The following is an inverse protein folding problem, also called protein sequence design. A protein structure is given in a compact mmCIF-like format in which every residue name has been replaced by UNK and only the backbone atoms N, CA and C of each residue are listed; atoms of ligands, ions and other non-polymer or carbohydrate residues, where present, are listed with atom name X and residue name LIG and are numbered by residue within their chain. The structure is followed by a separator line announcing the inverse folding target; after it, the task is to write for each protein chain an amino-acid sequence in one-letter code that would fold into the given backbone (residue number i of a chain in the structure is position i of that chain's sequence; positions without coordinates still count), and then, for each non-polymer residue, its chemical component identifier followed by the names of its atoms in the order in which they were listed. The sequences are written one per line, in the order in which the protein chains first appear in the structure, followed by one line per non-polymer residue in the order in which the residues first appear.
data_IF_473093268220
#
_entry.id   IF_473093268220
#
_cell.length_a   1.000
_cell.length_b   1.000
_cell.length_c   1.000
_cell.angle_alpha   90.00
_cell.angle_beta   90.00
_cell.angle_gamma   90.00
#
_symmetry.space_group_name_H-M   'P 1'
#
loop_
_entity.id
_entity.type
_entity.pdbx_description
1 polymer ?
#
# COMPACT_ATOMS: atom_id res chain seq x y z
N UNK A 1 41.57 19.32 12.49
CA UNK A 1 41.76 17.48 11.62
C UNK A 1 39.54 17.33 12.23
N UNK A 2 39.12 16.94 11.20
CA UNK A 2 37.46 16.69 12.00
C UNK A 2 37.38 15.26 12.93
N UNK A 3 37.18 15.11 13.53
CA UNK A 3 36.95 13.96 14.39
C UNK A 3 36.39 12.96 13.77
N UNK A 4 35.86 12.93 12.49
CA UNK A 4 35.38 11.75 11.42
C UNK A 4 36.27 11.76 10.22
N UNK A 5 37.49 12.03 9.86
CA UNK A 5 38.38 12.08 9.04
C UNK A 5 38.64 10.41 9.27
N UNK A 6 39.05 9.82 10.59
CA UNK A 6 39.10 8.72 10.83
C UNK A 6 38.04 7.25 10.89
N UNK A 7 37.05 8.11 10.51
CA UNK A 7 35.69 6.72 10.56
C UNK A 7 35.72 6.26 9.17
N UNK A 8 36.54 4.90 8.25
CA UNK A 8 36.19 4.11 7.34
C UNK A 8 34.65 3.91 7.29
N UNK A 9 34.35 4.43 6.32
CA UNK A 9 33.15 3.76 5.60
C UNK A 9 32.64 2.66 5.69
N UNK A 10 31.66 1.64 6.47
CA UNK A 10 31.16 0.56 5.83
C UNK A 10 29.94 0.94 5.15
N UNK A 11 29.93 0.30 3.86
CA UNK A 11 29.21 -0.21 3.04
C UNK A 11 27.57 -1.14 3.90
N UNK A 12 28.25 -2.16 4.50
CA UNK A 12 27.14 -3.18 4.74
C UNK A 12 26.42 -2.54 5.85
N UNK A 13 27.58 -1.54 6.90
CA UNK A 13 26.80 -1.25 8.11
C UNK A 13 26.02 -0.15 8.38
N UNK A 14 26.27 0.81 7.31
CA UNK A 14 25.73 2.37 7.31
C UNK A 14 24.80 2.65 6.66
N UNK A 15 23.81 2.94 6.77
CA UNK A 15 22.45 3.43 5.85
C UNK A 15 22.42 4.29 5.02
N UNK A 16 22.69 4.33 3.65
CA UNK A 16 22.73 5.49 2.97
C UNK A 16 22.01 6.65 3.11
N UNK A 17 22.06 7.93 3.20
CA UNK A 17 21.09 9.06 3.31
C UNK A 17 20.38 9.42 2.55
N UNK A 18 19.12 9.44 2.48
CA UNK A 18 17.87 9.55 1.56
C UNK A 18 18.37 10.89 0.50
N UNK A 19 18.65 10.20 -0.18
CA UNK A 19 18.93 11.82 -1.55
C UNK A 19 17.38 12.02 -1.94
N UNK A 20 15.94 11.27 -1.62
CA UNK A 20 14.60 11.81 -1.97
C UNK A 20 14.30 13.17 -1.01
N UNK A 21 14.56 12.51 0.00
CA UNK A 21 14.00 13.47 1.05
C UNK A 21 14.83 14.59 1.18
N UNK A 22 16.00 14.78 0.84
CA UNK A 22 17.52 15.65 0.88
C UNK A 22 17.02 16.52 0.30
N UNK A 23 16.97 15.61 -1.32
CA UNK A 23 16.68 17.39 -2.04
C UNK A 23 15.52 17.69 -1.77
N UNK A 24 13.98 16.96 -1.99
CA UNK A 24 12.82 17.27 -1.78
C UNK A 24 13.16 18.61 -0.68
N UNK A 25 13.38 18.33 -0.03
CA UNK A 25 13.21 19.19 1.37
C UNK A 25 13.89 20.52 1.25
N UNK A 26 14.79 20.68 0.58
CA UNK A 26 15.48 21.73 0.22
C UNK A 26 14.30 22.66 -1.10
N UNK A 27 14.46 21.75 -1.75
CA UNK A 27 13.45 22.25 -3.03
C UNK A 27 12.06 22.82 -2.75
N UNK A 28 11.38 21.88 -1.70
CA UNK A 28 10.12 22.73 -1.59
C UNK A 28 10.22 23.73 -0.37
N UNK A 29 11.41 23.89 0.82
CA UNK A 29 11.83 25.39 1.34
C UNK A 29 12.61 25.80 0.28
N UNK A 30 12.76 26.19 -1.11
CA UNK A 30 13.21 27.01 -2.16
C UNK A 30 12.13 27.32 -2.97
N UNK A 31 10.74 26.73 -2.87
CA UNK A 31 9.48 26.90 -3.16
C UNK A 31 8.97 28.37 -2.20
N UNK A 32 8.74 27.83 -1.30
CA UNK A 32 7.84 28.86 0.12
C UNK A 32 8.86 29.97 -0.11
N UNK A 33 10.64 29.80 0.08
CA UNK A 33 11.27 31.03 -0.02
C UNK A 33 10.61 31.98 -0.82
N UNK A 34 10.52 31.49 -2.48
CA UNK A 34 10.69 32.23 -3.51
C UNK A 34 8.87 32.47 -3.67
N UNK A 35 8.15 32.05 -2.87
CA UNK A 35 6.93 32.56 -3.33
C UNK A 35 6.58 33.77 -2.17
N UNK A 36 7.29 33.59 -1.09
CA UNK A 36 7.11 34.58 0.20
C UNK A 36 8.22 36.17 -0.69
N UNK A 37 8.80 35.91 -1.54
CA UNK A 37 9.87 36.91 -2.02
C UNK A 37 8.50 37.81 -3.22
N UNK A 38 7.76 37.12 -3.35
CA UNK A 38 6.93 37.76 -4.81
C UNK A 38 5.85 38.82 -3.84
N UNK A 39 5.72 39.45 -4.89
CA UNK A 39 4.50 40.59 -4.73
C UNK A 39 3.09 40.23 -5.32
N UNK A 40 2.03 40.63 -5.01
CA UNK A 40 1.17 39.92 -5.47
C UNK A 40 0.86 39.93 -6.72
N UNK A 41 1.47 41.16 -7.65
CA UNK A 41 2.11 41.02 -9.01
C UNK A 41 2.57 39.84 -9.38
N UNK A 42 3.99 39.46 -8.90
CA UNK A 42 4.77 38.71 -8.70
C UNK A 42 4.10 37.33 -8.89
N UNK A 43 3.23 37.15 -8.25
CA UNK A 43 2.28 35.83 -7.92
C UNK A 43 1.78 35.66 -9.33
N UNK A 44 0.99 36.74 -9.47
CA UNK A 44 -0.22 36.49 -10.79
C UNK A 44 0.61 35.96 -11.69
N UNK A 45 1.04 37.22 -11.99
CA UNK A 45 2.37 36.68 -13.11
C UNK A 45 3.16 35.24 -13.30
N UNK A 46 3.31 34.93 -11.94
CA UNK A 46 3.86 33.29 -11.89
C UNK A 46 2.33 32.35 -12.86
N UNK A 47 1.73 32.64 -11.90
CA UNK A 47 0.04 31.54 -12.07
C UNK A 47 -0.17 31.56 -13.47
N UNK A 48 -0.02 33.23 -14.07
CA UNK A 48 -0.28 33.14 -15.62
C UNK A 48 0.85 31.96 -16.55
N UNK A 49 1.76 32.40 -15.68
CA UNK A 49 2.88 31.41 -17.09
C UNK A 49 3.19 30.15 -16.76
N UNK A 50 2.82 29.64 -15.15
CA UNK A 50 2.55 28.14 -15.26
C UNK A 50 1.12 27.46 -15.63
N UNK A 51 0.22 28.54 -15.77
CA UNK A 51 -0.79 27.88 -16.37
C UNK A 51 -0.62 27.56 -18.34
N UNK A 52 0.16 28.47 -18.68
CA UNK A 52 0.54 28.78 -19.69
C UNK A 52 1.67 27.69 -20.57
N UNK A 53 2.66 26.98 -19.59
CA UNK A 53 3.58 26.55 -19.73
C UNK A 53 3.12 25.21 -20.53
N UNK A 54 3.93 24.73 -21.60
CA UNK A 54 3.76 23.37 -21.88
C UNK A 54 4.08 22.28 -20.60
N UNK A 55 3.48 21.21 -20.40
CA UNK A 55 3.41 20.13 -19.63
C UNK A 55 3.67 18.21 -20.59
N UNK A 56 4.34 17.75 -19.83
CA UNK A 56 4.31 16.30 -20.41
C UNK A 56 2.75 15.71 -20.66
N UNK A 57 2.14 15.13 -21.49
CA UNK A 57 0.61 14.73 -21.41
C UNK A 57 0.69 13.82 -20.68
N UNK A 58 1.75 13.34 -20.13
CA UNK A 58 1.15 12.01 -19.01
C UNK A 58 1.00 12.98 -17.59
N UNK A 59 1.45 14.14 -17.40
CA UNK A 59 1.53 14.76 -15.95
C UNK A 59 0.60 15.50 -15.75
N UNK A 60 0.02 14.68 -14.47
CA UNK A 60 -1.62 14.95 -13.56
C UNK A 60 -1.41 16.48 -13.32
N UNK A 61 -2.78 16.90 -13.75
CA UNK A 61 -3.01 17.67 -12.86
C UNK A 61 -2.53 18.50 -11.78
N UNK A 62 -1.63 19.68 -11.45
CA UNK A 62 -1.61 19.96 -10.11
C UNK A 62 -2.23 21.28 -9.65
N UNK A 63 -3.07 20.88 -7.85
CA UNK A 63 -3.15 22.35 -7.48
C UNK A 63 -2.22 23.47 -7.71
N UNK A 64 -3.33 24.69 -7.81
CA UNK A 64 -2.50 26.04 -7.44
C UNK A 64 -1.13 25.50 -6.53
N UNK A 65 -0.20 25.91 -7.25
CA UNK A 65 0.85 25.87 -5.95
C UNK A 65 1.28 27.27 -5.17
N UNK A 66 0.94 28.20 -5.50
CA UNK A 66 0.39 29.42 -4.46
C UNK A 66 -0.03 28.92 -3.20
N UNK A 67 -1.68 28.58 -3.21
CA UNK A 67 -2.49 28.22 -2.68
C UNK A 67 -1.95 26.26 -1.56
N UNK A 68 -1.81 25.56 -2.60
CA UNK A 68 -2.10 24.39 -2.35
C UNK A 68 -0.46 23.71 -2.16
N UNK A 69 0.67 24.37 -2.16
CA UNK A 69 1.76 23.39 -1.93
C UNK A 69 2.34 22.51 -0.92
N UNK A 70 1.48 23.05 0.54
CA UNK A 70 1.72 22.31 1.96
C UNK A 70 1.02 20.98 1.30
N UNK A 71 0.51 20.69 0.18
CA UNK A 71 -0.64 19.56 -0.08
C UNK A 71 0.81 18.77 -0.98
N UNK A 72 1.31 19.16 -1.68
CA UNK A 72 2.22 18.62 -2.76
C UNK A 72 3.14 17.58 -2.08
N UNK A 73 3.49 16.29 -2.87
CA UNK A 73 4.34 15.40 -2.49
C UNK A 73 5.88 16.04 -3.11
N UNK A 74 7.09 15.58 -2.74
CA UNK A 74 8.03 15.51 -3.29
C UNK A 74 8.17 15.62 -4.71
N UNK A 75 7.32 14.71 -5.16
CA UNK A 75 7.71 14.11 -6.54
C UNK A 75 6.90 15.17 -7.72
N UNK A 76 5.80 16.36 -7.06
CA UNK A 76 5.07 17.26 -7.37
C UNK A 76 6.33 18.52 -7.27
N UNK A 77 6.60 18.46 -5.96
CA UNK A 77 7.85 19.80 -5.92
C UNK A 77 9.11 19.68 -7.01
N UNK A 78 9.33 18.48 -6.99
CA UNK A 78 10.42 17.76 -8.36
C UNK A 78 9.81 18.60 -10.08
N UNK A 79 8.91 17.98 -9.75
CA UNK A 79 8.24 18.44 -11.34
C UNK A 79 8.07 20.27 -11.40
N UNK A 80 7.91 20.70 -10.40
CA UNK A 80 7.81 22.22 -10.25
C UNK A 80 8.99 23.02 -10.33
N UNK A 81 9.70 22.39 -9.77
CA UNK A 81 11.82 22.75 -9.82
C UNK A 81 12.35 22.41 -11.02
N UNK A 82 11.85 21.77 -12.10
CA UNK A 82 11.80 21.55 -13.55
C UNK A 82 11.34 22.69 -14.08
N UNK A 83 10.10 22.88 -13.94
CA UNK A 83 9.51 23.69 -14.47
C UNK A 83 9.68 25.47 -14.21
N UNK A 84 10.04 26.13 -12.52
CA UNK A 84 10.53 27.32 -11.98
C UNK A 84 11.45 28.03 -12.81
N UNK A 85 12.82 27.51 -13.36
CA UNK A 85 13.88 28.41 -13.54
C UNK A 85 12.99 29.10 -15.49
N UNK A 86 12.08 27.75 -16.02
CA UNK A 86 11.60 28.24 -17.45
C UNK A 86 10.69 29.50 -17.19
N UNK A 87 9.56 29.23 -15.85
CA UNK A 87 8.63 30.41 -15.51
C UNK A 87 9.57 31.66 -15.38
N UNK A 88 10.33 31.81 -14.01
CA UNK A 88 10.53 32.61 -13.47
C UNK A 88 11.57 33.89 -14.64
N UNK A 89 11.97 33.03 -16.25
CA UNK A 89 12.86 33.47 -17.21
C UNK A 89 11.79 34.13 -17.73
N UNK A 90 10.24 34.34 -17.49
CA UNK A 90 9.46 35.06 -18.98
C UNK A 90 8.93 36.14 -18.16
N UNK A 91 8.91 35.92 -16.74
CA UNK A 91 8.06 37.27 -16.11
C UNK A 91 9.20 37.98 -14.93
N UNK A 92 10.29 37.26 -14.40
CA UNK A 92 10.72 38.03 -13.00
C UNK A 92 11.87 39.01 -13.39
N UNK A 93 11.57 40.46 -12.81
CA UNK A 93 12.04 41.49 -12.52
C UNK A 93 11.78 42.05 -11.24
N UNK A 94 12.89 43.45 -11.18
CA UNK A 94 12.79 43.51 -9.73
C UNK A 94 11.28 44.01 -8.96
N UNK A 95 10.34 44.27 -10.04
CA UNK A 95 9.44 44.54 -9.82
C UNK A 95 8.19 43.77 -9.47
N UNK A 96 8.77 42.75 -9.11
CA UNK A 96 7.73 41.27 -9.13
C UNK A 96 8.39 40.56 -7.80
N UNK A 97 9.38 41.52 -7.19
CA UNK A 97 9.81 41.03 -6.02
C UNK A 97 9.28 42.22 -4.81
N UNK A 98 9.46 41.80 -3.18
CA UNK A 98 9.15 42.53 -2.59
C UNK A 98 10.07 43.54 -2.38
N UNK A 99 9.59 44.51 -1.93
CA UNK A 99 10.83 45.98 -1.89
C UNK A 99 11.92 45.77 -0.81
N UNK A 100 11.20 45.44 0.77
CA UNK A 100 11.83 44.68 1.67
C UNK A 100 13.38 43.72 1.23
N UNK A 101 12.94 42.57 0.33
CA UNK A 101 13.62 41.69 0.26
C UNK A 101 14.36 41.67 -0.87
N UNK A 102 13.91 42.57 -1.72
CA UNK A 102 15.00 43.50 -2.78
C UNK A 102 16.42 44.24 -2.45
N UNK A 103 15.97 45.28 -1.33
CA UNK A 103 16.73 45.45 -0.30
C UNK A 103 18.18 44.42 0.08
N UNK A 104 17.33 43.94 1.12
CA UNK A 104 17.71 43.08 1.94
C UNK A 104 19.27 41.90 0.91
N UNK A 105 18.65 41.73 0.22
CA UNK A 105 19.41 40.64 -1.03
C UNK A 105 20.78 41.48 -1.97
N UNK A 106 20.04 42.96 -2.40
CA UNK A 106 21.14 43.58 -3.00
C UNK A 106 22.14 43.97 -2.40
N UNK A 107 21.79 44.27 -0.89
CA UNK A 107 22.97 44.58 -0.06
C UNK A 107 23.90 43.69 0.48
N UNK A 108 23.09 42.56 0.64
CA UNK A 108 23.56 41.20 0.83
C UNK A 108 24.75 40.65 0.25
N UNK A 109 24.44 40.45 -1.25
CA UNK A 109 25.31 40.44 -2.24
C UNK A 109 25.89 41.22 -2.76
N UNK A 110 26.28 42.43 -1.94
CA UNK A 110 26.72 43.62 -2.84
C UNK A 110 26.75 44.48 -4.30
N UNK A 111 24.96 44.05 -4.55
CA UNK A 111 25.36 44.41 -5.83
C UNK A 111 24.66 45.46 -6.55
N UNK A 112 25.68 45.51 -7.61
CA UNK A 112 25.49 47.38 -8.06
C UNK A 112 24.30 47.67 -8.55
N UNK A 113 23.28 47.02 -8.94
CA UNK A 113 21.97 47.21 -9.57
C UNK A 113 20.81 46.21 -8.84
N UNK A 114 19.73 47.13 -8.69
CA UNK A 114 18.71 46.22 -8.09
C UNK A 114 18.14 45.05 -8.98
N UNK A 115 17.77 45.44 -9.80
CA UNK A 115 17.35 44.16 -11.14
C UNK A 115 18.66 43.08 -11.05
N UNK A 116 19.97 43.01 -10.72
CA UNK A 116 20.55 42.06 -10.53
C UNK A 116 19.57 40.55 -9.75
N UNK A 117 19.34 41.38 -8.76
CA UNK A 117 18.60 40.33 -7.71
C UNK A 117 17.76 39.35 -8.53
N UNK A 118 16.80 40.17 -9.47
CA UNK A 118 15.75 38.72 -9.81
C UNK A 118 16.83 37.86 -11.19
N UNK A 119 18.16 37.96 -11.20
CA UNK A 119 18.42 36.92 -11.94
C UNK A 119 19.32 36.24 -11.22
N UNK A 120 20.02 36.64 -9.91
CA UNK A 120 20.21 35.60 -8.83
C UNK A 120 19.85 34.97 -8.28
N UNK A 121 18.10 35.03 -8.13
CA UNK A 121 17.52 34.73 -7.91
C UNK A 121 16.75 33.30 -8.83
N UNK A 122 16.70 33.57 -10.47
CA UNK A 122 16.69 33.03 -11.06
C UNK A 122 17.61 31.47 -11.22
N UNK A 123 19.48 31.95 -11.27
CA UNK A 123 20.37 31.67 -11.16
C UNK A 123 20.46 30.32 -10.33
N UNK A 124 19.39 30.51 -8.85
CA UNK A 124 19.43 29.92 -7.89
C UNK A 124 18.84 28.32 -8.37
N UNK A 125 17.50 29.04 -8.88
CA UNK A 125 16.70 28.16 -9.37
C UNK A 125 17.07 27.02 -10.64
N UNK A 126 18.19 27.88 -11.81
CA UNK A 126 18.67 27.26 -12.75
C UNK A 126 19.74 25.95 -11.75
N UNK A 127 20.79 26.67 -11.25
CA UNK A 127 21.13 25.05 -10.09
C UNK A 127 20.63 24.31 -9.55
N UNK A 128 19.29 24.63 -8.74
CA UNK A 128 18.42 24.10 -8.70
C UNK A 128 17.79 22.37 -9.58
N UNK A 129 17.61 22.48 -10.38
CA UNK A 129 17.33 21.97 -11.72
C UNK A 129 18.11 21.06 -12.14
N UNK A 130 19.67 21.87 -12.29
CA UNK A 130 20.74 21.44 -12.96
C UNK A 130 21.06 20.06 -11.53
N UNK A 131 21.06 20.51 -10.73
CA UNK A 131 21.28 19.23 -9.75
C UNK A 131 20.56 18.48 -8.72
N UNK A 132 19.44 18.75 -9.29
CA UNK A 132 18.09 17.58 -9.11
C UNK A 132 18.35 16.80 -10.28
N UNK A 133 18.37 17.03 -11.74
CA UNK A 133 18.62 16.20 -13.39
C UNK A 133 20.29 15.26 -12.75
N UNK A 134 21.39 16.12 -12.01
CA UNK A 134 22.04 14.63 -11.62
C UNK A 134 22.04 14.32 -10.54
N UNK A 135 21.53 14.68 -9.66
CA UNK A 135 20.83 13.94 -8.49
C UNK A 135 19.87 12.66 -9.01
N UNK A 136 19.14 12.46 -9.69
CA UNK A 136 18.39 11.75 -9.96
C UNK A 136 18.42 10.69 -11.15
N UNK A 137 19.83 11.38 -12.00
CA UNK A 137 20.27 10.60 -12.85
C UNK A 137 20.60 8.93 -13.02
N UNK A 138 19.58 7.84 -13.83
CA UNK A 138 19.59 6.70 -13.53
C UNK A 138 21.08 5.64 -13.68
N UNK A 139 21.93 7.00 -14.46
CA UNK A 139 23.48 6.59 -14.63
C UNK A 139 24.85 7.55 -14.44
N UNK A 140 25.48 7.38 -14.39
CA UNK A 140 26.70 7.43 -13.65
C UNK A 140 28.11 7.59 -14.12
N UNK A 141 28.81 8.60 -14.84
CA UNK A 141 30.13 7.92 -15.28
C UNK A 141 31.38 8.51 -14.44
N UNK A 142 32.43 8.70 -14.79
CA UNK A 142 33.20 9.75 -13.98
C UNK A 142 32.68 10.85 -13.93
N UNK A 143 32.71 11.77 -14.89
CA UNK A 143 32.45 12.95 -15.46
C UNK A 143 31.34 13.54 -14.56
N UNK A 144 30.13 12.98 -14.93
CA UNK A 144 28.90 12.67 -13.74
C UNK A 144 28.89 13.13 -12.42
N UNK A 145 29.88 11.87 -11.86
CA UNK A 145 30.43 12.50 -10.69
C UNK A 145 30.75 13.59 -10.58
N UNK A 146 32.13 13.94 -11.02
CA UNK A 146 32.29 15.36 -10.52
C UNK A 146 31.17 16.69 -10.56
N UNK A 147 30.90 16.18 -11.76
CA UNK A 147 29.59 16.93 -12.35
C UNK A 147 28.74 17.31 -11.08
N UNK A 148 27.92 16.30 -10.87
CA UNK A 148 26.91 16.19 -9.52
C UNK A 148 27.65 17.27 -8.30
N UNK A 149 29.17 16.29 -7.90
CA UNK A 149 30.12 17.32 -6.49
C UNK A 149 29.96 18.78 -7.10
N UNK A 150 30.78 18.81 -8.39
CA UNK A 150 30.60 20.74 -8.22
C UNK A 150 29.35 21.80 -8.55
N UNK A 151 28.11 20.74 -8.93
CA UNK A 151 26.72 21.43 -8.74
C UNK A 151 26.26 21.38 -7.36
N UNK A 152 26.37 20.16 -6.46
CA UNK A 152 25.94 20.49 -5.30
C UNK A 152 26.53 21.52 -4.41
N UNK A 153 27.87 21.20 -4.18
CA UNK A 153 28.57 22.85 -3.54
C UNK A 153 28.30 24.11 -4.16
N UNK A 154 28.22 24.52 -5.53
CA UNK A 154 27.61 25.88 -6.23
C UNK A 154 26.07 25.64 -5.75
N UNK A 155 25.31 25.08 -5.34
CA UNK A 155 23.68 25.22 -5.14
C UNK A 155 23.62 25.41 -3.17
N UNK A 156 24.39 24.74 -2.37
CA UNK A 156 24.87 24.84 -0.99
C UNK A 156 25.11 26.60 -0.74
N UNK A 157 26.62 26.72 -2.25
CA UNK A 157 27.11 28.17 -2.11
C UNK A 157 25.89 29.31 -2.22
N UNK A 158 24.96 28.92 -3.72
CA UNK A 158 24.01 30.22 -4.13
C UNK A 158 22.55 30.24 -2.88
N UNK A 159 22.26 28.98 -2.08
CA UNK A 159 20.69 28.94 -1.47
C UNK A 159 21.87 29.95 -0.45
N UNK A 160 22.89 29.79 0.33
CA UNK A 160 23.26 30.20 1.52
C UNK A 160 23.67 31.86 1.37
N UNK A 161 23.86 32.21 0.02
CA UNK A 161 24.25 33.51 -0.04
C UNK A 161 23.06 34.36 -0.12
N UNK A 162 22.33 33.93 -1.08
CA UNK A 162 20.95 33.83 -1.57
C UNK A 162 19.79 34.36 0.28
N UNK A 163 19.63 33.42 0.46
CA UNK A 163 18.43 32.46 1.30
C UNK A 163 19.05 32.45 2.76
N UNK A 164 20.57 32.90 3.37
CA UNK A 164 21.01 32.39 4.42
C UNK A 164 19.98 31.76 5.54
N UNK A 165 19.05 32.92 5.97
CA UNK A 165 18.23 32.19 7.36
C UNK A 165 17.47 31.30 6.66
N UNK A 166 17.09 30.95 5.64
CA UNK A 166 16.52 29.36 4.91
C UNK A 166 17.44 28.67 5.02
N UNK A 167 18.54 28.64 4.84
CA UNK A 167 18.93 27.26 4.48
C UNK A 167 20.75 27.44 5.08
N UNK A 168 20.90 28.80 5.84
CA UNK A 168 22.15 28.29 6.60
C UNK A 168 22.98 27.14 7.63
N UNK A 169 21.37 26.54 8.34
CA UNK A 169 21.38 25.92 8.96
C UNK A 169 20.37 24.57 8.98
N UNK A 170 20.52 23.99 7.62
CA UNK A 170 19.29 22.73 6.82
C UNK A 170 20.36 21.82 6.72
N UNK A 171 20.06 20.98 7.47
CA UNK A 171 20.54 19.40 8.04
C UNK A 171 20.55 18.60 6.06
N UNK A 172 18.97 19.39 5.54
CA UNK A 172 19.13 18.45 4.05
C UNK A 172 20.35 19.34 3.29
N UNK A 173 20.76 20.67 3.41
CA UNK A 173 21.84 21.18 2.90
C UNK A 173 23.03 20.77 3.20
N UNK A 174 23.13 20.34 4.05
CA UNK A 174 24.51 19.45 4.94
C UNK A 174 25.20 18.57 4.38
N UNK A 175 23.29 17.55 3.72
CA UNK A 175 23.84 16.52 2.78
C UNK A 175 24.60 16.45 1.69
N UNK A 176 24.43 17.26 1.15
CA UNK A 176 25.23 17.80 -0.07
C UNK A 176 26.44 17.50 -0.32
N UNK A 177 27.13 17.48 1.12
CA UNK A 177 28.58 17.12 0.97
C UNK A 177 28.22 15.69 1.15
N UNK A 178 28.16 14.94 1.48
CA UNK A 178 28.05 13.13 2.14
C UNK A 178 27.31 12.64 0.01
N UNK A 179 26.20 13.68 -0.18
CA UNK A 179 25.46 12.66 -1.73
C UNK A 179 26.80 12.22 -2.86
N UNK A 180 27.83 12.82 -3.39
CA UNK A 180 28.94 12.80 -3.97
C UNK A 180 29.65 11.14 -3.45
N UNK A 181 29.80 10.98 -2.17
CA UNK A 181 30.64 9.84 -1.75
C UNK A 181 29.12 8.43 -1.67
N UNK A 182 28.01 8.71 -1.95
CA UNK A 182 27.06 8.13 -1.79
C UNK A 182 26.41 7.80 -3.41
N UNK A 183 26.65 8.67 -4.08
CA UNK A 183 26.75 8.33 -5.58
C UNK A 183 27.46 7.44 -5.89
N UNK A 184 28.68 7.65 -6.16
CA UNK A 184 29.98 6.13 -5.94
C UNK A 184 30.04 5.00 -5.64
N UNK A 185 29.48 4.70 -4.33
CA UNK A 185 29.13 4.22 -3.35
C UNK A 185 28.03 3.01 -3.71
N UNK A 186 26.82 3.49 -4.24
CA UNK A 186 25.63 2.81 -4.70
C UNK A 186 25.44 3.10 -5.89
N UNK A 187 26.61 3.13 -6.63
CA UNK A 187 26.00 3.23 -8.14
C UNK A 187 25.21 4.71 -8.70
N UNK A 188 24.30 5.18 -8.29
CA UNK A 188 23.50 6.49 -8.07
C UNK A 188 22.63 6.72 -7.21
N UNK A 189 22.47 8.20 -6.81
CA UNK A 189 21.71 8.72 -5.86
C UNK A 189 19.82 7.99 -5.67
N UNK A 190 19.68 7.87 -7.19
CA UNK A 190 18.51 6.90 -7.32
C UNK A 190 18.64 5.83 -6.32
N UNK A 191 19.48 4.63 -6.22
CA UNK A 191 19.71 3.62 -5.75
C UNK A 191 19.12 4.12 -3.78
N UNK A 192 19.95 4.73 -3.45
CA UNK A 192 19.38 5.06 -1.83
C UNK A 192 17.71 6.24 -2.00
N UNK A 193 17.25 6.47 -3.12
CA UNK A 193 16.36 7.69 -2.66
C UNK A 193 15.45 6.61 -2.50
N UNK A 194 14.22 6.54 -1.57
CA UNK A 194 13.26 6.39 -1.04
C UNK A 194 11.67 6.55 -1.75
N UNK A 195 12.01 7.48 -2.77
CA UNK A 195 10.90 8.28 -3.74
C UNK A 195 9.42 6.89 -4.34
N UNK A 196 9.77 5.98 -4.52
CA UNK A 196 9.21 4.78 -4.93
C UNK A 196 8.35 4.08 -3.78
N UNK A 197 9.46 3.58 -2.84
CA UNK A 197 8.12 3.41 -1.00
C UNK A 197 7.94 4.36 -0.83
N UNK A 198 7.76 5.66 -0.93
CA UNK A 198 7.08 6.52 -0.31
C UNK A 198 5.78 6.16 -1.00
N UNK A 199 5.56 6.38 -2.49
CA UNK A 199 4.52 6.07 -3.59
C UNK A 199 3.68 4.83 -3.33
N UNK A 200 4.30 3.92 -3.17
CA UNK A 200 3.66 2.68 -2.11
C UNK A 200 3.35 2.48 -1.53
N UNK A 201 4.10 3.19 -0.10
CA UNK A 201 3.10 3.62 1.35
C UNK A 201 2.11 4.18 0.95
N UNK A 202 1.74 5.21 0.34
CA UNK A 202 0.67 5.43 -0.28
C UNK A 202 -0.71 4.91 0.02
N UNK A 203 -0.20 4.65 -1.29
CA UNK A 203 -1.05 3.14 -1.69
C UNK A 203 -1.39 2.64 -0.96
N UNK A 204 -0.83 1.93 -0.12
CA UNK A 204 -1.02 0.72 0.68
C UNK A 204 -2.11 1.21 2.37
N UNK A 205 -1.61 2.96 2.48
CA UNK A 205 -2.36 3.65 3.59
C UNK A 205 -3.69 3.99 2.89
N UNK A 206 -4.32 4.27 1.78
CA UNK A 206 -5.20 3.94 0.97
C UNK A 206 -6.32 2.99 1.26
N UNK A 207 -5.41 1.93 0.89
CA UNK A 207 -6.00 0.62 0.99
C UNK A 207 -6.10 -0.09 2.38
N UNK A 208 -5.35 0.59 4.05
CA UNK A 208 -5.80 0.18 4.44
C UNK A 208 -7.05 -0.23 4.85
N UNK A 209 -7.52 1.56 5.12
CA UNK A 209 -9.49 1.04 5.77
C UNK A 209 -10.56 0.60 4.63
N UNK A 210 -9.84 -0.22 4.30
CA UNK A 210 -10.76 -1.30 3.14
C UNK A 210 -10.50 -2.52 3.47
N UNK A 211 -9.60 -2.66 4.39
CA UNK A 211 -8.66 -4.43 5.03
C UNK A 211 -10.05 -4.80 6.21
N UNK A 212 -10.02 -5.91 6.49
CA UNK A 212 -10.24 -6.41 7.59
C UNK A 212 -9.60 -6.18 8.99
N UNK A 213 -8.32 -5.54 8.77
CA UNK A 213 -7.50 -5.22 9.86
C UNK A 213 -6.42 -6.49 10.14
N UNK A 214 -7.26 -7.65 10.04
CA UNK A 214 -6.38 -8.99 11.07
C UNK A 214 -5.27 -9.51 10.31
N UNK A 215 -4.35 -8.92 9.05
CA UNK A 215 -3.37 -9.48 8.04
C UNK A 215 -3.12 -8.63 7.41
N UNK A 216 -2.75 -7.18 7.16
CA UNK A 216 -2.84 -6.18 6.69
C UNK A 216 -1.94 -6.08 5.66
N UNK A 217 -0.43 -6.71 6.39
CA UNK A 217 0.84 -6.90 5.27
C UNK A 217 0.54 -7.97 4.20
N UNK A 218 0.04 -8.96 4.79
CA UNK A 218 -0.14 -10.32 3.45
C UNK A 218 -1.60 -9.51 3.02
N UNK A 219 -2.34 -9.44 3.30
CA UNK A 219 -3.79 -9.01 2.59
C UNK A 219 -2.40 -7.55 1.51
N UNK A 220 -2.02 -6.45 1.26
CA UNK A 220 -1.29 -5.55 0.95
C UNK A 220 0.02 -6.52 -0.21
N UNK A 221 0.36 -6.87 0.29
CA UNK A 221 1.13 -7.90 -0.28
C UNK A 221 0.96 -8.61 -1.83
N UNK A 222 -0.08 -9.51 -1.37
CA UNK A 222 -0.93 -10.41 -1.93
C UNK A 222 -1.74 -9.54 -2.95
N UNK A 223 -1.90 -8.35 -2.63
CA UNK A 223 -3.38 -7.54 -3.62
C UNK A 223 -1.90 -7.10 -4.52
N UNK A 224 -0.62 -6.25 -4.15
CA UNK A 224 0.20 -5.70 -4.89
C UNK A 224 0.58 -6.76 -5.75
N UNK A 225 1.54 -7.61 -5.70
CA UNK A 225 1.96 -8.59 -6.48
C UNK A 225 0.80 -9.01 -7.11
N UNK A 226 -0.06 -9.21 -7.11
CA UNK A 226 -1.67 -9.67 -7.80
C UNK A 226 -1.86 -8.52 -9.17
N UNK A 227 -1.55 -7.41 -8.76
CA UNK A 227 -1.82 -6.20 -9.72
C UNK A 227 -0.99 -6.56 -10.45
N UNK A 228 0.35 -6.35 -10.34
CA UNK A 228 1.49 -6.51 -10.91
C UNK A 228 1.43 -7.61 -11.79
N UNK A 229 1.23 -8.71 -11.31
CA UNK A 229 1.08 -9.70 -12.68
C UNK A 229 -0.02 -9.76 -13.44
N UNK A 230 -1.36 -9.51 -13.58
CA UNK A 230 -2.14 -8.68 -14.17
C UNK A 230 -1.71 -7.36 -15.05
N UNK A 231 -1.13 -6.34 -14.29
CA UNK A 231 -0.59 -5.10 -15.11
C UNK A 231 0.53 -5.94 -16.15
N UNK A 232 1.48 -6.95 -15.92
CA UNK A 232 2.74 -7.63 -16.72
C UNK A 232 2.25 -8.17 -17.85
N UNK A 233 0.94 -9.07 -17.51
CA UNK A 233 0.22 -9.90 -18.34
C UNK A 233 -0.69 -8.83 -19.86
N UNK A 234 -1.41 -7.78 -19.15
CA UNK A 234 -1.96 -7.00 -19.89
C UNK A 234 -1.23 -5.96 -20.87
N UNK A 235 -0.19 -5.82 -20.11
CA UNK A 235 1.08 -5.11 -21.28
C UNK A 235 2.50 -6.45 -21.79
N UNK A 236 1.50 -7.32 -22.71
CA UNK A 236 2.04 -8.28 -23.28
C UNK A 236 3.31 -8.81 -22.74
N UNK A 237 3.60 -8.74 -21.09
CA UNK A 237 4.90 -9.56 -20.93
C UNK A 237 4.69 -10.68 -20.86
N UNK A 238 6.07 -11.00 -21.80
CA UNK A 238 6.38 -12.49 -21.72
C UNK A 238 7.08 -13.21 -20.79
N UNK A 239 6.75 -13.90 -19.72
CA UNK A 239 7.37 -15.39 -19.07
C UNK A 239 8.08 -16.60 -19.97
N UNK A 240 9.02 -16.74 -20.08
CA UNK A 240 10.00 -17.51 -21.10
C UNK A 240 9.41 -19.51 -21.06
N UNK A 241 8.67 -19.00 -19.50
CA UNK A 241 7.92 -20.50 -19.20
C UNK A 241 6.80 -20.75 -19.75
N UNK A 242 5.72 -19.81 -20.02
CA UNK A 242 4.60 -20.18 -20.01
C UNK A 242 4.44 -19.50 -21.86
N UNK A 243 4.81 -20.52 -23.00
CA UNK A 243 4.80 -20.25 -24.03
C UNK A 243 3.77 -20.16 -24.95
N UNK A 244 2.13 -20.36 -24.13
CA UNK A 244 0.98 -20.07 -24.99
C UNK A 244 -0.15 -19.33 -24.32
N UNK A 245 -0.38 -17.57 -25.38
CA UNK A 245 -1.06 -17.28 -25.67
C UNK A 245 -2.65 -17.48 -25.05
N UNK A 246 -3.27 -18.36 -24.77
CA UNK A 246 -4.68 -18.51 -24.41
C UNK A 246 -4.36 -18.56 -23.59
N UNK A 247 -4.20 -17.83 -22.45
CA UNK A 247 -4.44 -17.69 -21.08
C UNK A 247 -5.12 -16.19 -20.89
N UNK A 248 -4.93 -15.23 -22.04
CA UNK A 248 -5.50 -14.01 -21.69
C UNK A 248 -6.88 -13.61 -21.94
N UNK A 249 -7.52 -14.48 -22.82
CA UNK A 249 -9.29 -15.22 -22.96
C UNK A 249 -9.65 -15.73 -21.62
N UNK A 250 -8.71 -16.14 -20.99
CA UNK A 250 -9.33 -16.85 -19.82
C UNK A 250 -8.91 -16.10 -18.45
N UNK A 251 -8.32 -15.44 -18.19
CA UNK A 251 -7.76 -14.30 -17.14
C UNK A 251 -9.18 -13.47 -17.92
N UNK A 252 -9.59 -12.75 -18.55
CA UNK A 252 -10.46 -12.05 -18.91
C UNK A 252 -12.35 -12.65 -18.53
N UNK A 253 -12.23 -13.86 -18.41
CA UNK A 253 -13.25 -14.68 -18.08
C UNK A 253 -13.94 -13.80 -16.64
N UNK A 254 -15.15 -13.14 -16.80
CA UNK A 254 -15.92 -13.03 -15.58
C UNK A 254 -15.72 -13.80 -14.53
N UNK A 255 -15.43 -15.06 -14.70
CA UNK A 255 -15.73 -16.20 -13.88
C UNK A 255 -14.60 -16.03 -13.09
N UNK A 256 -13.12 -15.34 -13.52
CA UNK A 256 -11.99 -16.24 -12.97
C UNK A 256 -11.85 -14.92 -12.59
N UNK A 257 -12.22 -14.04 -13.31
CA UNK A 257 -11.65 -12.11 -12.56
C UNK A 257 -12.44 -12.65 -11.10
N UNK A 258 -14.21 -12.81 -11.14
CA UNK A 258 -14.36 -12.44 -9.90
C UNK A 258 -14.10 -13.80 -8.80
N UNK A 259 -14.22 -14.69 -9.24
CA UNK A 259 -13.19 -15.56 -8.02
C UNK A 259 -11.59 -15.17 -7.62
N UNK A 260 -10.98 -14.55 -8.28
CA UNK A 260 -9.54 -13.92 -8.09
C UNK A 260 -9.85 -12.78 -7.20
N UNK A 261 -10.83 -12.06 -7.28
CA UNK A 261 -10.99 -10.48 -7.15
C UNK A 261 -11.97 -10.82 -5.79
N UNK A 262 -13.00 -11.97 -5.50
CA UNK A 262 -14.05 -12.09 -4.26
C UNK A 262 -13.00 -11.71 -3.08
N UNK A 263 -11.67 -12.18 -2.89
CA UNK A 263 -10.95 -11.98 -1.42
C UNK A 263 -10.57 -10.61 -1.03
N UNK A 264 -10.57 -9.67 -1.99
CA UNK A 264 -10.06 -8.00 -2.01
C UNK A 264 -11.22 -7.24 -1.64
N UNK A 265 -12.71 -7.58 -1.21
CA UNK A 265 -13.08 -6.86 -0.79
C UNK A 265 -14.47 -7.72 -0.06
N UNK A 266 -14.73 -6.79 1.07
CA UNK A 266 -15.85 -7.30 2.05
C UNK A 266 -17.38 -7.34 0.98
N UNK A 267 -18.17 -7.95 0.22
CA UNK A 267 -19.24 -7.99 -0.27
C UNK A 267 -20.30 -8.80 0.68
N UNK A 268 -21.52 -7.53 0.46
CA UNK A 268 -22.33 -8.06 1.58
C UNK A 268 -23.27 -9.74 0.82
N UNK A 269 -22.73 -10.21 -0.29
CA UNK A 269 -22.76 -11.01 -1.06
C UNK A 269 -22.08 -11.99 -2.02
N UNK A 270 -21.71 -12.67 -1.70
CA UNK A 270 -20.56 -13.48 -2.61
C UNK A 270 -21.29 -13.27 -3.72
N UNK A 271 -20.09 -12.58 -4.55
CA UNK A 271 -20.28 -12.50 -6.14
C UNK A 271 -20.44 -13.47 -7.26
N UNK A 272 -20.33 -15.25 -6.68
CA UNK A 272 -20.92 -16.00 -7.01
C UNK A 272 -21.76 -16.74 -6.84
N UNK A 273 -22.70 -16.80 -6.61
CA UNK A 273 -23.58 -18.08 -6.57
C UNK A 273 -23.10 -19.45 -6.88
N UNK A 274 -22.18 -20.06 -6.48
CA UNK A 274 -21.53 -21.28 -6.48
C UNK A 274 -22.88 -22.59 -6.78
N UNK A 275 -22.96 -22.29 -8.52
CA UNK A 275 -23.66 -23.21 -8.95
C UNK A 275 -24.14 -24.60 -8.33
N UNK A 276 -25.15 -24.90 -7.69
CA UNK A 276 -25.70 -25.91 -6.76
C UNK A 276 -25.77 -27.21 -7.20
N UNK A 277 -24.59 -28.25 -7.55
CA UNK A 277 -24.37 -29.32 -8.16
C UNK A 277 -24.11 -30.40 -7.38
N UNK A 278 -23.36 -29.99 -6.22
CA UNK A 278 -23.49 -31.29 -4.77
C UNK A 278 -24.15 -30.50 -3.69
N UNK A 279 -25.43 -30.37 -3.90
CA UNK A 279 -26.37 -29.89 -2.50
C UNK A 279 -27.36 -31.46 -2.93
N UNK A 280 -26.14 -32.67 -1.77
CA UNK A 280 -27.48 -33.46 -1.40
C UNK A 280 -28.29 -32.96 -0.28
N UNK A 281 -29.19 -32.72 -0.90
CA UNK A 281 -30.79 -31.77 0.06
C UNK A 281 -31.50 -32.89 0.47
N UNK A 282 -30.48 -33.28 1.73
CA UNK A 282 -30.74 -34.24 2.72
C UNK A 282 -31.45 -33.28 3.48
N UNK A 283 -33.54 -33.82 4.53
CA UNK A 283 -33.60 -33.23 5.11
C UNK A 283 -32.86 -33.19 6.24
N UNK A 284 -31.99 -31.81 6.79
CA UNK A 284 -31.51 -32.42 8.12
C UNK A 284 -32.56 -31.50 9.20
N UNK A 285 -32.57 -31.98 10.71
CA UNK A 285 -33.44 -31.87 11.37
C UNK A 285 -32.64 -31.44 12.73
N UNK A 286 -32.84 -29.75 13.19
CA UNK A 286 -32.66 -29.46 14.05
C UNK A 286 -32.73 -29.74 15.64
N UNK A 287 -32.66 -29.88 16.75
CA UNK A 287 -33.34 -30.24 17.91
C UNK A 287 -33.93 -28.83 18.21
N UNK A 288 -33.34 -27.56 18.05
CA UNK A 288 -33.34 -26.27 18.11
C UNK A 288 -33.96 -25.65 17.14
N UNK A 289 -35.59 -25.80 17.42
CA UNK A 289 -36.31 -24.55 15.88
C UNK A 289 -35.90 -23.67 15.41
N UNK A 290 -34.98 -22.76 16.02
CA UNK A 290 -34.51 -21.53 15.21
C UNK A 290 -33.73 -21.55 14.62
N UNK A 291 -33.17 -23.21 14.00
CA UNK A 291 -31.88 -23.24 13.56
C UNK A 291 -33.10 -24.01 12.39
N UNK A 292 -33.16 -23.42 11.11
CA UNK A 292 -33.72 -23.67 9.54
C UNK A 292 -32.64 -23.64 8.53
N UNK A 293 -32.96 -24.77 7.60
CA UNK A 293 -32.26 -24.93 5.97
C UNK A 293 -31.08 -25.34 6.27
N UNK A 294 -30.89 -26.12 7.35
CA UNK A 294 -29.50 -27.06 7.34
C UNK A 294 -29.07 -27.27 6.06
N UNK A 295 -27.70 -27.02 5.44
CA UNK A 295 -27.78 -27.93 4.36
C UNK A 295 -26.14 -28.05 4.36
N UNK A 296 -25.44 -29.25 4.19
CA UNK A 296 -24.08 -29.93 4.22
C UNK A 296 -23.86 -29.58 2.72
N UNK A 297 -22.48 -29.75 2.05
CA UNK A 297 -22.04 -29.99 1.11
C UNK A 297 -20.36 -30.53 1.30
N UNK A 298 -20.23 -31.28 0.10
CA UNK A 298 -18.57 -31.47 -0.49
C UNK A 298 -18.44 -32.61 0.81
N UNK A 299 -19.14 -33.39 0.52
CA UNK A 299 -19.24 -34.97 1.65
C UNK A 299 -17.88 -35.72 1.21
N UNK A 300 -17.05 -36.01 2.93
CA UNK A 300 -15.64 -36.41 2.53
C UNK A 300 -15.71 -38.21 1.98
N UNK A 301 -14.91 -38.22 0.85
CA UNK A 301 -14.48 -39.67 1.02
C UNK A 301 -13.64 -40.07 2.07
N UNK A 302 -13.37 -41.89 2.14
CA UNK A 302 -12.55 -42.62 3.02
C UNK A 302 -11.47 -41.96 3.03
N UNK A 303 -10.69 -41.78 2.28
CA UNK A 303 -9.24 -41.16 2.57
C UNK A 303 -8.94 -39.72 3.12
N UNK A 304 -10.39 -38.83 2.79
CA UNK A 304 -10.33 -37.55 3.93
C UNK A 304 -10.17 -37.84 5.15
N UNK A 305 -11.41 -38.69 5.24
CA UNK A 305 -11.53 -38.87 6.81
C UNK A 305 -10.74 -39.59 7.64
N UNK A 306 -10.19 -40.24 7.17
CA UNK A 306 -8.54 -41.40 7.80
C UNK A 306 -7.78 -40.26 7.79
N UNK A 307 -7.62 -39.15 7.13
CA UNK A 307 -6.31 -38.13 6.64
C UNK A 307 -6.31 -37.15 7.60
N UNK A 308 -8.01 -36.77 8.35
CA UNK A 308 -7.85 -36.05 8.93
C UNK A 308 -7.86 -36.35 10.39
N UNK A 309 -7.93 -37.95 10.41
CA UNK A 309 -7.73 -38.68 11.83
C UNK A 309 -9.37 -38.96 12.12
N UNK A 310 -10.42 -39.09 11.47
CA UNK A 310 -11.74 -39.44 12.28
C UNK A 310 -11.54 -40.95 11.47
N UNK A 311 -13.01 -41.27 12.25
CA UNK A 311 -13.30 -42.73 11.40
C UNK A 311 -14.65 -42.58 11.06
N UNK A 312 -15.25 -43.52 10.18
CA UNK A 312 -17.03 -43.40 9.56
C UNK A 312 -17.71 -44.12 10.69
N UNK A 313 -17.42 -44.62 11.74
CA UNK A 313 -18.04 -45.61 12.90
C UNK A 313 -17.12 -44.84 13.92
N UNK A 314 -18.32 -44.73 15.03
CA UNK A 314 -17.66 -44.06 16.48
C UNK A 314 -17.39 -45.43 16.83
N UNK A 315 -15.85 -45.07 17.69
CA UNK A 315 -15.98 -45.98 18.71
C UNK A 315 -16.03 -45.59 20.11
N UNK A 316 -16.92 -46.68 20.85
CA UNK A 316 -17.14 -46.53 21.90
C UNK A 316 -16.06 -46.35 22.60
N UNK A 317 -14.92 -46.04 22.74
CA UNK A 317 -13.33 -45.84 23.58
C UNK A 317 -13.47 -44.04 23.53
N UNK A 318 -13.46 -43.75 22.21
CA UNK A 318 -13.33 -42.32 21.49
C UNK A 318 -13.90 -41.62 22.07
N UNK A 319 -13.33 -40.22 22.61
CA UNK A 319 -13.75 -38.88 23.22
C UNK A 319 -15.24 -38.28 22.74
N UNK A 320 -15.35 -38.16 21.26
CA UNK A 320 -16.28 -37.71 20.34
C UNK A 320 -17.44 -38.61 20.52
N UNK A 321 -17.31 -39.88 20.86
CA UNK A 321 -18.33 -40.60 21.41
C UNK A 321 -18.86 -40.30 22.79
N UNK A 322 -18.14 -40.06 23.44
CA UNK A 322 -18.94 -39.81 25.10
C UNK A 322 -19.16 -38.00 24.86
N UNK A 323 -18.62 -37.20 24.10
CA UNK A 323 -18.84 -36.08 24.10
C UNK A 323 -20.60 -35.87 23.22
N UNK A 324 -20.36 -36.89 22.29
CA UNK A 324 -22.14 -36.67 21.82
C UNK A 324 -23.01 -37.36 22.46
N UNK A 325 -22.71 -38.67 22.95
CA UNK A 325 -23.51 -39.12 23.96
C UNK A 325 -24.09 -38.51 24.62
N UNK A 326 -23.03 -37.82 25.89
CA UNK A 326 -23.79 -36.49 26.38
C UNK A 326 -24.30 -35.33 26.16
N UNK A 327 -24.51 -34.77 24.50
CA UNK A 327 -25.27 -34.17 24.32
C UNK A 327 -26.42 -34.52 23.51
N UNK A 328 -26.24 -35.97 23.06
CA UNK A 328 -27.70 -36.29 22.89
C UNK A 328 -28.45 -36.68 24.20
N UNK A 329 -27.82 -37.04 25.03
CA UNK A 329 -28.92 -37.27 26.50
C UNK A 329 -29.17 -35.78 26.94
N UNK A 330 -28.48 -35.20 27.57
CA UNK A 330 -28.38 -34.44 28.49
C UNK A 330 -28.84 -32.49 27.87
N UNK A 331 -28.62 -32.41 26.74
CA UNK A 331 -29.14 -31.54 26.07
C UNK A 331 -30.18 -31.34 25.21
N UNK A 332 -30.51 -32.64 24.38
CA UNK A 332 -31.31 -33.23 23.39
C UNK A 332 -32.29 -34.22 24.07
N UNK A 333 -32.45 -35.00 24.78
CA UNK A 333 -33.51 -35.46 25.88
C UNK A 333 -33.65 -36.80 25.00
N UNK A 334 -32.76 -37.68 23.69
CA UNK A 334 -32.70 -38.43 22.56
C UNK A 334 -31.84 -39.32 23.40
N UNK A 335 -32.03 -40.44 24.85
CA UNK A 335 -31.84 -41.75 25.30
C UNK A 335 -31.56 -42.64 23.89
N UNK A 336 -30.09 -43.31 23.89
CA UNK A 336 -29.73 -43.89 23.01
C UNK A 336 -30.06 -43.46 21.69
N UNK A 337 -29.96 -42.22 21.22
CA UNK A 337 -29.70 -42.23 19.66
C UNK A 337 -28.72 -42.38 18.93
N UNK A 338 -27.03 -42.98 19.72
CA UNK A 338 -26.48 -43.63 19.23
C UNK A 338 -26.21 -45.11 18.90
N UNK A 339 -27.16 -45.97 18.93
CA UNK A 339 -27.95 -47.30 18.11
C UNK A 339 -26.77 -47.55 17.03
N UNK A 340 -27.11 -46.57 15.70
CA UNK A 340 -27.00 -46.22 14.68
C UNK A 340 -24.97 -45.32 14.91
N UNK A 341 -24.03 -45.94 15.08
CA UNK A 341 -22.68 -45.33 15.20
C UNK A 341 -22.12 -44.88 14.23
N UNK A 342 -22.94 -44.59 12.82
CA UNK A 342 -22.24 -44.27 11.58
C UNK A 342 -22.23 -42.54 11.15
N UNK A 343 -21.47 -41.76 11.02
CA UNK A 343 -20.92 -40.76 11.01
C UNK A 343 -20.78 -40.31 9.29
N UNK A 344 -21.06 -39.29 8.64
CA UNK A 344 -21.01 -39.03 7.47
C UNK A 344 -20.60 -37.08 7.49
N UNK A 345 -19.28 -37.35 7.01
CA UNK A 345 -18.84 -35.75 7.11
C UNK A 345 -18.15 -35.25 5.45
N UNK A 346 -18.48 -33.13 5.94
CA UNK A 346 -18.39 -32.33 4.97
C UNK A 346 -17.43 -31.34 5.25
N UNK A 347 -17.33 -30.63 4.38
CA UNK A 347 -16.23 -29.46 3.70
C UNK A 347 -17.26 -28.32 4.88
N UNK A 348 -18.50 -27.89 4.67
CA UNK A 348 -19.22 -27.07 4.65
C UNK A 348 -20.44 -27.41 5.36
N UNK A 349 -21.20 -26.48 5.69
CA UNK A 349 -22.56 -26.28 6.75
C UNK A 349 -22.97 -24.97 6.29
N UNK A 350 -23.82 -24.74 5.78
CA UNK A 350 -24.89 -23.27 5.94
C UNK A 350 -26.38 -23.64 6.51
N UNK A 351 -26.97 -22.92 7.45
CA UNK A 351 -28.08 -23.15 8.03
C UNK A 351 -28.85 -21.35 8.54
N UNK A 352 -30.21 -20.83 8.07
CA UNK A 352 -30.57 -20.06 8.80
C UNK A 352 -31.16 -20.09 10.01
N UNK A 353 -30.90 -18.53 11.03
CA UNK A 353 -31.57 -18.68 12.40
C UNK A 353 -32.61 -17.33 12.54
N UNK A 354 -33.60 -18.38 13.08
CA UNK A 354 -34.29 -17.68 13.34
C UNK A 354 -34.58 -16.15 14.44
N UNK A 355 -34.58 -14.72 14.37
CA UNK A 355 -34.17 -14.20 15.84
C UNK A 355 -35.70 -13.33 15.75
N UNK A 356 -36.81 -14.05 16.38
CA UNK A 356 -38.08 -13.99 17.12
C UNK A 356 -39.08 -13.61 15.41
N UNK A 357 -39.72 -12.67 14.70
CA UNK A 357 -40.71 -12.93 13.86
C UNK A 357 -40.27 -12.21 12.32
N UNK A 358 -39.32 -11.57 12.15
CA UNK A 358 -38.59 -11.06 11.30
C UNK A 358 -37.17 -10.78 10.80
N UNK A 359 -36.19 -11.57 11.31
CA UNK A 359 -34.98 -11.55 11.06
C UNK A 359 -34.13 -12.60 10.77
N UNK A 360 -33.67 -13.37 9.19
CA UNK A 360 -32.68 -14.88 8.78
C UNK A 360 -31.86 -14.09 9.12
N UNK A 361 -30.93 -14.50 10.21
CA UNK A 361 -29.67 -14.77 9.98
C UNK A 361 -28.64 -15.66 9.16
N UNK A 362 -28.02 -15.58 7.67
CA UNK A 362 -27.53 -16.87 7.42
C UNK A 362 -26.25 -17.34 7.63
N UNK A 363 -25.91 -18.00 8.70
CA UNK A 363 -24.27 -18.54 8.52
C UNK A 363 -24.21 -19.50 8.19
N UNK A 364 -22.82 -19.41 7.47
CA UNK A 364 -21.78 -20.71 6.58
C UNK A 364 -20.73 -20.86 7.61
N UNK A 365 -20.46 -21.95 7.73
CA UNK A 365 -19.59 -22.54 8.01
C UNK A 365 -18.38 -23.44 7.53
N UNK A 366 -17.15 -23.54 7.24
CA UNK A 366 -16.41 -24.35 6.72
C UNK A 366 -15.32 -24.96 7.34
N UNK A 367 -14.48 -26.26 7.38
CA UNK A 367 -13.80 -26.92 7.89
C UNK A 367 -12.20 -25.72 7.97
N UNK A 368 -11.70 -25.45 8.66
CA UNK A 368 -10.51 -24.74 8.95
C UNK A 368 -11.20 -23.24 9.30
N UNK A 369 -12.36 -22.72 9.41
CA UNK A 369 -12.34 -21.44 9.96
C UNK A 369 -12.38 -21.38 11.65
N UNK A 370 -11.75 -19.89 12.06
CA UNK A 370 -11.92 -20.16 13.36
C UNK A 370 -13.31 -19.48 13.94
N UNK A 371 -13.76 -19.85 14.84
CA UNK A 371 -15.24 -19.70 15.74
C UNK A 371 -14.47 -19.29 16.99
N UNK A 372 -15.78 -17.80 17.14
CA UNK A 372 -15.95 -17.69 18.67
C UNK A 372 -16.16 -18.58 19.41
N UNK A 373 -15.62 -19.29 20.70
CA UNK A 373 -16.45 -19.70 21.95
C UNK A 373 -16.96 -19.40 23.11
N UNK A 374 -17.87 -19.13 23.71
CA UNK A 374 -18.15 -19.19 25.23
C UNK A 374 -17.45 -19.74 25.99
N UNK A 375 -16.22 -20.18 26.77
CA UNK A 375 -15.70 -21.11 27.97
C UNK A 375 -15.93 -20.45 29.21
N UNK A 376 -16.57 -20.87 30.19
CA UNK A 376 -16.74 -20.42 31.10
C UNK A 376 -15.58 -19.81 32.45
N UNK A 377 -14.43 -20.14 32.01
CA UNK A 377 -13.85 -19.24 32.83
C UNK A 377 -12.51 -18.55 32.04
N UNK A 378 -12.82 -18.04 30.50
CA UNK A 378 -11.65 -16.92 29.44
C UNK A 378 -13.13 -16.37 29.23
N UNK A 379 -12.91 -15.06 29.29
CA UNK A 379 -13.29 -13.72 28.57
C UNK A 379 -13.60 -14.20 26.81
N UNK A 380 -13.01 -14.63 26.48
CA UNK A 380 -12.75 -14.64 24.47
C UNK A 380 -11.98 -15.91 24.24
N UNK A 381 -12.79 -16.70 24.19
CA UNK A 381 -12.39 -18.35 23.39
C UNK A 381 -12.25 -18.40 22.28
N UNK A 382 -11.16 -19.26 21.20
CA UNK A 382 -11.30 -19.59 20.05
C UNK A 382 -10.85 -21.14 19.73
N UNK A 383 -12.05 -21.76 18.91
CA UNK A 383 -11.57 -23.01 18.42
C UNK A 383 -11.63 -22.66 16.54
N UNK A 384 -10.88 -23.64 15.84
CA UNK A 384 -11.00 -24.24 14.55
C UNK A 384 -11.77 -25.18 14.24
N UNK A 385 -12.71 -25.23 13.07
CA UNK A 385 -13.77 -26.11 12.92
C UNK A 385 -12.80 -27.27 12.68
N UNK A 386 -12.49 -28.54 12.91
CA UNK A 386 -11.76 -29.80 12.13
C UNK A 386 -12.53 -30.64 11.52
N UNK A 387 -13.74 -30.09 11.65
CA UNK A 387 -14.30 -31.21 10.76
C UNK A 387 -15.99 -31.03 11.08
N UNK A 388 -16.53 -31.06 9.97
CA UNK A 388 -18.34 -31.27 10.10
C UNK A 388 -18.71 -32.33 9.82
N UNK A 389 -20.13 -32.82 10.46
CA UNK A 389 -20.19 -34.27 10.35
C UNK A 389 -22.22 -34.07 10.45
N UNK A 390 -22.85 -35.26 10.09
CA UNK A 390 -24.18 -35.71 10.00
C UNK A 390 -24.21 -37.26 10.90
N UNK A 391 -25.49 -36.89 11.32
CA UNK A 391 -25.75 -38.13 12.23
C UNK A 391 -27.07 -38.81 12.21
N UNK A 392 -27.23 -39.95 11.57
CA UNK A 392 -28.78 -40.65 11.35
C UNK A 392 -28.94 -41.28 12.34
N UNK A 393 -29.59 -40.61 13.62
CA UNK A 393 -30.35 -41.25 14.48
C UNK A 393 -31.37 -42.01 14.79
N UNK A 394 -31.65 -42.93 16.03
CA UNK A 394 -32.88 -44.22 15.79
C UNK A 394 -34.17 -43.59 15.33
N UNK A 395 -34.68 -42.30 15.70
CA UNK A 395 -35.99 -41.72 14.69
C UNK A 395 -35.55 -41.64 13.21
N UNK A 396 -34.78 -42.26 12.77
CA UNK A 396 -34.56 -41.99 11.04
C UNK A 396 -34.11 -40.32 10.75
N UNK A 397 -34.33 -39.87 11.77
CA UNK A 397 -33.74 -38.18 11.53
C UNK A 397 -32.78 -37.99 11.62
N UNK A 398 -32.13 -37.12 10.53
CA UNK A 398 -30.60 -36.67 10.61
C UNK A 398 -29.82 -35.23 10.99
N UNK A 399 -29.03 -35.40 11.77
CA UNK A 399 -28.87 -34.02 12.94
C UNK A 399 -27.41 -34.10 12.15
#
# INVERSE_FOLDING_TARGET
RHPLENIMWDCHTQTPHDSYHAMGGKTRRLLDTTFHLLTSNGESEWLYHWKSIEKPPRWSKLPNPILHRQSFMFSDIFRLAMLMPFILKRFLTWRHIKSDALTLIKERLNLSRVDQVATRVLQVWVTEAKTLKLAFSVTMDTNAYKALEKTLREQSRLLTEVFPEDFANVPNLHLNVHLPQHAKNFATLVNTSVGVKEMVHRIFKGVVGHTNHKSIELDLIKRYNTVQALRHLVDEGEDPRFINRKWIAQVTCKEFLCKFLSGWYAVEKPLLEENNTDVEATHMVSHDPHFINIRLRKKWDRTQIVGAGFTKILDPDNTLFHHLSAAYSDDMDMKGALINRRLEFYDYVSYEVLDGEEAEERVSLRVGNVIDMKEEEEEDAFAIIRAIFCHMANNTNRY
#
